data_IF_261009291043
#
_entry.id   IF_261009291043
#
_cell.length_a   1.000
_cell.length_b   1.000
_cell.length_c   1.000
_cell.angle_alpha   90.00
_cell.angle_beta   90.00
_cell.angle_gamma   90.00
#
_symmetry.space_group_name_H-M   'P 1'
#
loop_
_entity.id
_entity.type
_entity.pdbx_description
1 polymer ?
#
# COMPACT_ATOMS: atom_id res chain seq x y z
N UNK A 1 4.39 21.37 -8.86
CA UNK A 1 4.84 21.26 -7.80
C UNK A 1 5.96 21.99 -7.76
N UNK A 2 6.14 23.01 -7.49
CA UNK A 2 7.15 23.97 -7.47
C UNK A 2 8.65 23.97 -5.63
N UNK A 3 9.40 24.18 -6.20
CA UNK A 3 10.52 23.67 -5.08
C UNK A 3 10.29 24.13 -3.68
N UNK A 4 9.07 25.11 -3.18
CA UNK A 4 8.23 25.51 -2.17
C UNK A 4 7.79 24.40 -1.13
N UNK A 5 7.08 23.32 -2.43
CA UNK A 5 6.37 21.72 -1.89
C UNK A 5 7.31 21.27 -1.33
N UNK A 6 8.48 20.99 -1.37
CA UNK A 6 9.44 20.14 -0.61
C UNK A 6 9.52 20.65 1.22
N UNK A 7 9.78 22.28 1.13
CA UNK A 7 9.71 22.74 2.49
C UNK A 7 8.33 22.70 3.25
N UNK A 8 7.27 22.63 2.70
CA UNK A 8 5.94 22.43 3.12
C UNK A 8 5.47 21.07 3.83
N UNK A 9 5.60 20.28 2.86
CA UNK A 9 5.84 18.98 3.40
C UNK A 9 7.30 18.55 4.88
N UNK A 10 8.22 18.79 4.79
CA UNK A 10 9.01 18.75 5.78
C UNK A 10 8.77 19.73 6.96
N UNK A 11 8.01 20.90 6.71
CA UNK A 11 6.83 21.64 8.03
C UNK A 11 6.01 20.29 8.57
N UNK A 12 5.56 19.65 7.66
CA UNK A 12 4.27 19.20 8.05
C UNK A 12 4.46 17.39 8.68
N UNK A 13 5.52 17.18 8.47
CA UNK A 13 6.33 16.39 9.21
C UNK A 13 7.23 16.62 10.81
N UNK A 14 7.72 18.10 10.77
CA UNK A 14 8.10 18.55 11.91
C UNK A 14 6.44 18.66 12.54
N UNK A 15 5.84 19.26 12.42
CA UNK A 15 4.18 19.50 12.88
C UNK A 15 3.91 18.48 14.07
N UNK A 16 4.29 17.12 13.62
CA UNK A 16 4.17 15.76 14.09
C UNK A 16 4.80 15.58 15.52
N UNK A 17 5.87 15.68 15.42
CA UNK A 17 6.92 15.43 16.70
C UNK A 17 6.60 17.01 17.97
N UNK A 18 5.82 17.82 17.21
CA UNK A 18 5.97 19.24 18.00
C UNK A 18 4.32 18.87 18.94
N UNK A 19 3.41 18.08 18.29
CA UNK A 19 1.90 18.09 18.57
C UNK A 19 2.35 16.77 19.79
N UNK A 20 3.14 15.91 19.43
CA UNK A 20 3.49 14.87 20.59
C UNK A 20 4.09 14.92 21.60
N UNK A 21 5.15 16.22 21.14
CA UNK A 21 6.14 16.81 22.54
C UNK A 21 4.37 17.84 23.14
N UNK A 22 3.60 18.43 22.99
CA UNK A 22 3.03 19.22 23.12
C UNK A 22 1.64 18.60 24.37
N UNK A 23 1.30 17.37 23.79
CA UNK A 23 0.15 16.51 24.31
C UNK A 23 0.56 15.57 24.57
N UNK A 24 1.83 14.82 24.65
CA UNK A 24 2.22 13.90 25.02
C UNK A 24 3.67 13.52 25.69
N UNK A 25 4.31 14.55 26.07
CA UNK A 25 5.54 14.71 26.70
C UNK A 25 5.27 13.62 28.16
N UNK A 26 4.29 13.81 29.16
CA UNK A 26 4.05 13.14 30.25
C UNK A 26 3.37 12.04 30.01
N UNK A 27 3.01 11.23 28.86
CA UNK A 27 2.24 10.22 28.90
C UNK A 27 3.45 8.86 28.87
N UNK A 28 2.99 7.81 29.54
CA UNK A 28 4.44 6.73 30.02
C UNK A 28 5.07 6.12 28.86
N UNK A 29 4.11 6.06 27.75
CA UNK A 29 4.93 5.79 26.31
C UNK A 29 4.83 6.80 25.02
N UNK A 30 5.31 7.85 26.15
CA UNK A 30 5.57 8.91 25.26
C UNK A 30 6.84 8.47 24.53
N UNK A 31 8.18 7.96 24.56
CA UNK A 31 8.85 7.65 23.75
C UNK A 31 8.38 5.87 22.86
N UNK A 32 7.70 5.18 22.79
CA UNK A 32 7.01 4.75 22.18
C UNK A 32 6.16 5.07 21.02
N UNK A 33 5.79 6.23 21.39
CA UNK A 33 5.12 7.06 20.11
C UNK A 33 5.76 7.51 19.03
N UNK A 34 7.03 8.31 19.65
CA UNK A 34 8.20 8.98 18.85
C UNK A 34 8.65 7.94 18.16
N UNK A 35 8.97 6.52 18.86
CA UNK A 35 9.76 5.47 17.99
C UNK A 35 8.96 4.71 16.64
N UNK A 36 7.64 4.65 16.89
CA UNK A 36 6.87 4.46 16.11
C UNK A 36 6.65 5.08 14.73
N UNK A 37 6.52 6.75 15.06
CA UNK A 37 6.36 7.37 14.20
C UNK A 37 7.73 7.92 13.25
N UNK A 38 9.08 7.45 13.83
CA UNK A 38 10.10 7.50 13.63
C UNK A 38 10.33 5.94 12.19
N UNK A 39 9.80 4.73 12.63
CA UNK A 39 9.92 3.80 12.19
C UNK A 39 9.37 4.51 10.62
N UNK A 40 7.73 4.84 11.06
CA UNK A 40 7.14 4.97 10.29
C UNK A 40 7.24 5.55 9.13
N UNK A 41 7.69 6.73 9.52
CA UNK A 41 8.37 7.42 8.17
C UNK A 41 9.35 6.84 7.10
N UNK A 42 10.75 5.80 8.30
CA UNK A 42 11.59 5.72 7.87
C UNK A 42 10.93 4.49 6.32
N UNK A 43 10.27 3.76 6.72
CA UNK A 43 9.53 2.62 6.18
C UNK A 43 9.06 3.12 4.48
N UNK A 44 8.05 4.22 4.84
CA UNK A 44 7.30 5.27 3.99
C UNK A 44 8.46 5.36 3.06
N UNK A 45 9.33 6.29 3.68
CA UNK A 45 10.67 6.70 2.49
C UNK A 45 11.30 5.77 1.68
N UNK A 46 11.51 4.56 2.79
CA UNK A 46 12.18 3.66 1.74
C UNK A 46 11.26 2.74 0.98
N UNK A 47 10.14 2.85 1.01
CA UNK A 47 9.18 2.38 0.18
C UNK A 47 8.80 2.94 -1.12
N UNK A 48 8.73 4.50 -0.90
CA UNK A 48 8.84 5.21 -2.09
C UNK A 48 10.10 5.67 -2.42
N UNK A 49 11.25 5.53 -1.99
CA UNK A 49 12.69 4.94 -2.82
C UNK A 49 12.72 4.14 -3.56
N UNK A 50 12.13 2.44 -3.33
CA UNK A 50 12.21 1.22 -3.99
C UNK A 50 11.35 1.38 -5.13
N UNK A 51 10.34 2.19 -4.79
CA UNK A 51 8.88 2.38 -6.00
C UNK A 51 9.68 3.12 -7.00
N UNK A 52 10.06 4.53 -6.40
CA UNK A 52 10.72 5.45 -7.23
C UNK A 52 12.00 4.87 -8.28
N UNK A 53 12.69 3.98 -7.51
CA UNK A 53 14.02 3.49 -8.39
C UNK A 53 13.80 2.13 -9.02
N UNK A 54 12.71 1.04 -8.96
CA UNK A 54 12.32 0.07 -9.45
C UNK A 54 11.99 0.46 -10.71
N UNK A 55 10.87 1.39 -10.66
CA UNK A 55 10.00 2.18 -11.96
C UNK A 55 11.21 2.91 -12.79
N UNK A 56 12.04 3.79 -12.18
CA UNK A 56 13.56 4.60 -13.38
C UNK A 56 14.19 3.15 -13.91
N UNK A 57 14.87 2.17 -13.07
CA UNK A 57 15.50 1.19 -13.75
C UNK A 57 15.38 -0.31 -14.35
N UNK A 58 14.16 -0.74 -13.42
CA UNK A 58 13.95 -1.74 -14.19
C UNK A 58 12.77 -1.69 -15.16
N UNK A 59 12.96 -2.66 -16.49
CA UNK A 59 12.02 -2.99 -17.16
C UNK A 59 11.03 -3.97 -16.44
N UNK A 60 9.72 -3.50 -17.56
CA UNK A 60 8.22 -4.31 -16.68
C UNK A 60 8.55 -5.39 -16.46
N UNK A 61 9.53 -6.25 -17.30
CA UNK A 61 9.25 -7.67 -17.08
C UNK A 61 10.87 -8.19 -16.31
N UNK A 62 11.12 -7.31 -15.71
CA UNK A 62 12.30 -7.18 -14.26
C UNK A 62 11.31 -7.28 -12.74
N UNK A 63 10.13 -6.61 -13.06
CA UNK A 63 9.21 -6.54 -11.79
C UNK A 63 8.47 -7.76 -11.48
N UNK A 64 8.99 -8.04 -9.72
CA UNK A 64 8.84 -8.99 -9.23
C UNK A 64 7.35 -8.96 -8.10
N UNK A 65 6.84 -10.08 -7.67
CA UNK A 65 6.17 -9.80 -6.90
C UNK A 65 6.53 -9.27 -5.24
N UNK A 66 7.95 -9.95 -5.12
CA UNK A 66 8.30 -9.95 -3.99
C UNK A 66 8.82 -7.77 -3.84
N UNK A 67 9.47 -7.79 -4.84
CA UNK A 67 9.41 -6.30 -5.50
C UNK A 67 8.71 -5.19 -4.75
N UNK A 68 7.34 -6.07 -5.17
CA UNK A 68 5.60 -5.42 -5.01
C UNK A 68 5.39 -5.78 -3.58
N UNK A 69 4.90 -6.54 -3.25
CA UNK A 69 5.09 -6.76 -1.47
C UNK A 69 6.03 -6.07 -0.74
N UNK A 70 7.05 -5.80 -1.18
CA UNK A 70 7.93 -5.09 0.01
C UNK A 70 7.89 -3.40 -0.40
N UNK A 71 7.28 -2.86 -1.79
CA UNK A 71 6.71 -1.81 -1.82
C UNK A 71 5.57 -1.53 -1.13
N UNK A 72 4.84 -2.40 -1.20
CA UNK A 72 3.49 -2.03 0.05
C UNK A 72 3.30 -2.14 0.81
N UNK A 73 3.97 -2.87 1.27
CA UNK A 73 4.84 -3.22 2.75
C UNK A 73 4.98 -2.11 3.52
N UNK A 74 6.36 -1.13 3.22
CA UNK A 74 6.90 -0.16 3.65
C UNK A 74 5.98 1.14 3.01
N UNK A 75 5.61 1.16 1.51
CA UNK A 75 5.04 2.95 1.37
C UNK A 75 3.86 2.63 2.04
N UNK A 76 2.69 1.73 2.39
CA UNK A 76 1.61 2.00 2.55
C UNK A 76 1.10 1.06 4.02
N UNK A 77 1.43 0.00 3.44
CA UNK A 77 0.44 -0.94 4.83
C UNK A 77 1.11 -0.47 6.61
N UNK A 78 2.42 -0.15 6.47
CA UNK A 78 2.26 0.08 8.16
C UNK A 78 2.28 1.36 8.34
N UNK A 79 1.97 2.14 7.93
CA UNK A 79 2.03 3.83 8.10
C UNK A 79 0.12 4.22 7.76
N UNK A 80 -0.52 3.44 6.75
CA UNK A 80 -1.62 3.50 6.73
C UNK A 80 -2.56 2.41 8.06
N UNK A 81 -2.29 1.38 7.85
CA UNK A 81 -3.28 0.90 8.75
C UNK A 81 -2.44 -0.10 10.33
N UNK A 82 -1.13 0.12 10.05
CA UNK A 82 -0.45 -0.28 11.82
C UNK A 82 -0.26 0.19 12.58
N UNK A 83 0.14 1.65 11.93
CA UNK A 83 0.54 2.72 13.32
C UNK A 83 -0.68 3.66 13.77
N UNK A 84 -1.48 3.64 12.94
CA UNK A 84 -2.85 4.21 14.04
C UNK A 84 -3.48 3.23 14.98
N UNK A 85 -3.46 1.98 14.59
CA UNK A 85 -3.34 0.47 15.43
C UNK A 85 -2.62 0.66 16.67
N UNK A 86 -1.19 0.66 16.37
CA UNK A 86 -0.30 0.28 17.45
C UNK A 86 -0.20 1.74 18.15
N UNK A 87 -0.43 2.83 17.59
CA UNK A 87 -0.39 3.91 18.73
C UNK A 87 -1.62 3.67 19.55
N UNK A 88 -3.01 3.14 19.04
CA UNK A 88 -4.29 3.69 20.04
C UNK A 88 -3.60 2.68 21.04
N UNK A 89 -2.72 1.25 20.92
CA UNK A 89 -2.37 0.10 21.92
C UNK A 89 -1.51 0.34 23.01
N UNK A 90 -0.68 1.43 22.40
CA UNK A 90 0.50 2.65 23.74
C UNK A 90 -0.59 3.28 24.06
N UNK A 91 -1.78 3.98 23.93
CA UNK A 91 -2.36 4.98 24.57
C UNK A 91 -3.22 4.35 25.53
N UNK A 92 -3.44 3.44 25.37
CA UNK A 92 -4.70 2.67 26.35
C UNK A 92 -3.75 1.80 27.22
N UNK A 93 -2.48 1.27 26.84
CA UNK A 93 -1.51 0.54 27.30
C UNK A 93 -1.68 -0.91 26.88
N UNK A 94 -2.17 -1.34 26.36
CA UNK A 94 -2.04 -2.65 25.48
C UNK A 94 -1.74 -2.75 24.16
N UNK A 95 -0.54 -2.65 24.14
CA UNK A 95 0.77 -2.86 23.48
C UNK A 95 1.56 -3.65 24.05
N UNK A 96 1.26 -5.20 24.42
CA UNK A 96 1.87 -5.73 24.49
C UNK A 96 2.34 -6.52 23.20
N UNK A 97 3.47 -6.83 23.51
CA UNK A 97 4.16 -7.79 22.31
C UNK A 97 3.51 -8.89 21.37
N UNK A 98 2.80 -9.86 22.04
CA UNK A 98 1.92 -10.27 21.13
C UNK A 98 0.46 -9.92 20.66
N UNK A 99 -0.21 -8.30 21.44
CA UNK A 99 -0.92 -7.66 20.73
C UNK A 99 -0.69 -7.06 19.53
N UNK A 100 0.83 -6.43 19.52
CA UNK A 100 1.56 -5.67 18.59
C UNK A 100 1.73 -6.54 17.33
N UNK A 101 2.82 -7.77 17.07
CA UNK A 101 2.88 -9.08 16.90
C UNK A 101 1.31 -9.42 15.69
N UNK A 102 0.16 -9.59 16.65
CA UNK A 102 -1.25 -9.90 15.82
C UNK A 102 -1.79 -8.65 14.96
N UNK A 103 -1.87 -7.93 15.64
CA UNK A 103 -2.08 -6.18 14.96
C UNK A 103 -1.46 -6.22 13.50
N UNK A 104 0.25 -6.64 13.72
CA UNK A 104 1.02 -6.26 12.85
C UNK A 104 0.91 -7.38 11.45
N UNK A 105 0.97 -8.23 11.77
CA UNK A 105 0.10 -9.57 10.72
C UNK A 105 -1.39 -9.74 10.23
N UNK A 106 -2.35 -9.12 10.83
CA UNK A 106 -3.00 -8.85 10.64
C UNK A 106 -3.66 -7.15 9.45
N UNK A 107 -2.84 -6.32 9.94
CA UNK A 107 -3.19 -4.94 9.43
C UNK A 107 -2.10 -4.65 7.86
N UNK A 108 -0.91 -5.48 7.89
CA UNK A 108 -0.45 -5.60 6.80
C UNK A 108 -0.77 -6.26 5.36
N UNK A 109 -1.62 -7.51 6.17
CA UNK A 109 -2.43 -7.79 4.83
C UNK A 109 -3.98 -7.20 4.59
N UNK A 110 -4.15 -6.35 5.52
CA UNK A 110 -5.22 -5.26 4.86
C UNK A 110 -4.44 -3.95 4.31
N UNK A 111 -3.14 -3.57 4.30
CA UNK A 111 -2.35 -2.55 3.57
C UNK A 111 -2.70 -3.23 2.06
N UNK A 112 -2.21 -4.66 2.16
CA UNK A 112 -1.18 -5.48 1.00
C UNK A 112 -3.16 -5.23 -0.01
N UNK A 113 -3.83 -5.43 0.92
CA UNK A 113 -5.28 -5.45 0.06
C UNK A 113 -5.79 -3.84 -0.62
N UNK A 114 -5.27 -3.23 0.26
CA UNK A 114 -5.53 -1.52 -0.13
C UNK A 114 -5.04 -1.17 -1.35
N UNK A 115 -3.67 -1.47 -1.25
CA UNK A 115 -2.56 -0.94 -2.51
C UNK A 115 -3.06 -1.61 -3.43
N UNK A 116 -3.19 -3.01 -3.55
CA UNK A 116 -3.76 -3.83 -4.96
C UNK A 116 -5.10 -2.80 -5.16
N UNK A 117 -5.93 -2.54 -4.19
CA UNK A 117 -7.47 -1.82 -5.07
C UNK A 117 -7.06 -0.84 -5.19
N UNK A 118 -5.98 0.39 -4.96
CA UNK A 118 -5.22 1.70 -5.19
C UNK A 118 -4.56 1.48 -6.78
N UNK A 119 -4.15 0.04 -7.20
CA UNK A 119 -3.86 0.15 -8.19
C UNK A 119 -5.09 -0.75 -9.66
N UNK A 120 -6.20 -1.06 -9.03
CA UNK A 120 -7.03 -1.27 -9.73
C UNK A 120 -7.82 -0.05 -9.82
N UNK A 121 -8.05 0.76 -8.81
CA UNK A 121 -8.87 2.37 -9.30
C UNK A 121 -7.77 3.39 -10.01
N UNK A 122 -6.51 2.85 -9.83
CA UNK A 122 -5.59 3.31 -10.66
C UNK A 122 -6.16 3.67 -12.41
N UNK A 123 -6.53 2.42 -12.93
CA UNK A 123 -6.30 1.70 -14.22
C UNK A 123 -8.00 2.03 -14.38
N UNK A 124 -8.68 1.48 -13.85
CA UNK A 124 -10.40 0.76 -13.90
C UNK A 124 -11.48 2.00 -13.34
N UNK A 125 -10.57 3.09 -12.32
CA UNK A 125 -11.49 3.10 -11.58
C UNK A 125 -12.06 5.18 -12.13
N UNK A 126 -13.08 5.32 -12.22
CA UNK A 126 -14.04 6.42 -12.59
C UNK A 126 -13.14 7.68 -11.70
N UNK A 127 -12.57 8.48 -12.87
CA UNK A 127 -12.01 9.95 -12.33
C UNK A 127 -12.51 10.64 -11.50
N UNK A 128 -13.87 10.54 -11.64
CA UNK A 128 -14.76 11.72 -10.95
C UNK A 128 -14.91 11.07 -9.46
N UNK A 129 -15.12 9.69 -9.35
CA UNK A 129 -14.82 9.13 -8.23
C UNK A 129 -13.56 8.86 -6.90
N UNK A 130 -12.62 8.56 -7.88
CA UNK A 130 -11.50 8.41 -7.25
C UNK A 130 -10.73 10.04 -6.93
N UNK A 131 -11.03 11.15 -7.81
CA UNK A 131 -10.58 12.04 -7.67
C UNK A 131 -9.31 12.48 -8.19
N UNK A 132 -8.66 11.59 -9.07
CA UNK A 132 -7.27 11.51 -9.19
C UNK A 132 -7.47 10.65 -11.15
N UNK A 133 -6.43 11.65 -11.69
CA UNK A 133 -6.29 10.34 -13.03
C UNK A 133 -5.23 9.27 -12.94
N UNK A 134 -5.44 8.36 -13.47
CA UNK A 134 -4.41 7.37 -13.00
C UNK A 134 -3.09 7.68 -13.69
N UNK A 135 -1.79 7.08 -13.42
CA UNK A 135 -0.47 7.61 -13.95
C UNK A 135 0.01 6.01 -14.25
N UNK A 136 -0.07 4.92 -13.61
CA UNK A 136 0.75 3.91 -12.85
C UNK A 136 1.25 3.12 -14.67
N UNK A 137 0.55 3.32 -15.54
CA UNK A 137 1.23 2.60 -16.51
C UNK A 137 1.97 3.09 -17.42
N UNK A 138 1.72 4.55 -17.26
CA UNK A 138 2.73 5.59 -18.15
C UNK A 138 3.95 5.86 -17.12
N UNK A 139 3.57 5.69 -15.56
CA UNK A 139 4.95 5.79 -15.17
C UNK A 139 6.40 4.86 -14.54
N UNK A 140 5.36 4.04 -15.73
CA UNK A 140 6.12 2.36 -15.43
C UNK A 140 6.00 1.61 -13.74
N UNK A 141 4.86 1.88 -13.32
CA UNK A 141 4.55 1.62 -12.10
C UNK A 141 4.95 -0.12 -11.26
N UNK A 142 5.61 -0.66 -10.45
CA UNK A 142 5.60 -2.02 -10.32
C UNK A 142 3.86 -2.33 -9.78
N UNK A 143 3.20 -2.63 -10.32
CA UNK A 143 1.78 -2.95 -9.84
C UNK A 143 0.68 -4.08 -9.82
N UNK A 144 0.47 -4.71 -9.09
CA UNK A 144 -0.30 -5.99 -9.20
C UNK A 144 -0.94 -6.13 -10.49
N UNK A 145 -1.34 -5.44 -11.07
CA UNK A 145 -1.73 -5.20 -12.48
C UNK A 145 -0.70 -5.19 -13.57
N UNK A 146 0.07 -5.06 -13.26
CA UNK A 146 1.67 -5.64 -14.31
C UNK A 146 1.85 -6.75 -14.16
N UNK A 147 2.12 -7.49 -12.57
CA UNK A 147 2.69 -8.53 -12.28
C UNK A 147 2.18 -9.74 -12.99
N UNK A 148 0.65 -9.50 -12.53
CA UNK A 148 -0.51 -10.81 -12.78
C UNK A 148 -0.45 -10.98 -14.41
N UNK A 149 -0.59 -10.47 -15.56
CA UNK A 149 -0.15 -10.36 -16.85
C UNK A 149 1.23 -11.23 -17.22
N UNK A 150 1.89 -10.71 -16.69
CA UNK A 150 3.42 -11.29 -16.87
C UNK A 150 3.70 -12.73 -16.30
N UNK A 151 3.28 -12.91 -15.41
CA UNK A 151 2.49 -14.19 -15.16
C UNK A 151 1.87 -14.85 -15.92
N UNK A 152 0.76 -15.02 -16.39
CA UNK A 152 -0.43 -15.58 -17.14
C UNK A 152 -0.43 -15.56 -18.40
N UNK A 153 0.17 -15.05 -19.09
CA UNK A 153 0.64 -14.14 -20.81
C UNK A 153 1.15 -15.21 -20.70
N UNK A 154 1.08 -15.34 -22.53
CA UNK A 154 2.05 -15.63 -23.20
C UNK A 154 3.06 -14.60 -23.88
N UNK A 155 4.36 -15.31 -24.61
CA UNK A 155 5.31 -14.64 -25.41
C UNK A 155 4.99 -13.09 -25.43
N UNK A 156 3.69 -13.34 -26.34
CA UNK A 156 3.55 -11.82 -27.52
C UNK A 156 2.65 -11.37 -26.20
N UNK A 157 2.35 -11.23 -25.39
CA UNK A 157 1.73 -10.66 -24.17
C UNK A 157 2.97 -9.79 -23.40
N UNK A 158 3.64 -10.71 -23.20
CA UNK A 158 4.72 -10.10 -22.44
C UNK A 158 5.97 -9.12 -23.27
N UNK A 159 5.66 -9.22 -24.37
CA UNK A 159 6.60 -8.32 -25.24
C UNK A 159 5.92 -7.31 -25.70
N UNK A 160 4.36 -7.30 -26.02
CA UNK A 160 3.84 -6.42 -25.72
C UNK A 160 3.61 -5.53 -24.97
N UNK A 161 3.59 -5.98 -23.36
CA UNK A 161 3.85 -5.43 -21.97
C UNK A 161 5.67 -4.79 -22.22
N UNK A 162 6.14 -5.35 -22.26
CA UNK A 162 7.58 -4.64 -22.67
C UNK A 162 7.73 -3.82 -23.71
N UNK A 163 7.15 -3.54 -24.56
CA UNK A 163 7.03 -2.11 -25.56
C UNK A 163 6.12 -0.91 -25.08
N UNK A 164 5.29 -1.55 -24.21
CA UNK A 164 3.65 -0.65 -24.29
C UNK A 164 4.00 -0.47 -22.11
N UNK A 165 4.57 -0.76 -22.03
CA UNK A 165 4.27 -0.18 -20.62
C UNK A 165 5.45 0.59 -20.16
N UNK A 166 5.34 2.00 -19.24
CA UNK A 166 6.12 2.96 -18.95
C UNK A 166 6.08 4.38 -20.40
N UNK A 167 5.88 3.84 -20.99
CA UNK A 167 5.30 5.11 -22.46
C UNK A 167 4.59 6.24 -22.25
N UNK A 168 4.81 7.04 -22.06
CA UNK A 168 3.39 8.58 -22.15
C UNK A 168 2.60 9.28 -23.07
N UNK A 169 3.02 8.18 -24.25
CA UNK A 169 2.05 8.12 -25.74
C UNK A 169 0.74 7.57 -25.34
N UNK A 170 -0.40 8.01 -25.08
CA UNK A 170 -1.41 7.76 -25.08
C UNK A 170 -2.12 6.13 -26.23
N UNK A 171 -0.96 5.90 -27.13
CA UNK A 171 -1.53 4.96 -27.85
C UNK A 171 -0.65 3.58 -27.37
N UNK A 172 0.27 3.54 -26.34
CA UNK A 172 0.44 2.80 -26.10
C UNK A 172 0.00 2.00 -24.81
N UNK A 173 -0.78 3.36 -23.83
CA UNK A 173 -1.65 3.20 -22.76
C UNK A 173 -2.69 2.39 -23.71
N UNK A 174 -3.69 2.35 -24.46
CA UNK A 174 -4.35 2.41 -25.03
C UNK A 174 -4.26 0.48 -25.41
N UNK A 175 -2.75 0.41 -25.67
CA UNK A 175 -2.35 -1.09 -25.73
C UNK A 175 -2.65 -2.01 -24.46
N UNK A 176 -2.00 -1.25 -23.66
CA UNK A 176 -2.03 -2.19 -22.06
C UNK A 176 -3.66 -2.28 -21.87
N UNK A 177 -3.96 -1.48 -21.71
CA UNK A 177 -5.58 -1.42 -21.44
C UNK A 177 -6.29 -2.28 -22.25
N UNK A 178 -6.18 -2.40 -23.55
CA UNK A 178 -6.86 -3.33 -24.45
C UNK A 178 -6.28 -4.99 -23.92
N UNK A 179 -4.56 -5.42 -23.44
CA UNK A 179 -4.07 -6.46 -23.15
C UNK A 179 -4.97 -6.95 -21.71
N UNK A 180 -5.24 -5.94 -20.80
CA UNK A 180 -5.92 -5.98 -19.62
C UNK A 180 -7.21 -6.61 -19.80
N UNK A 181 -8.07 -6.07 -20.47
CA UNK A 181 -9.05 -6.21 -21.26
C UNK A 181 -9.28 -8.13 -21.55
N UNK A 182 -8.51 -8.54 -22.79
CA UNK A 182 -8.11 -9.45 -23.29
C UNK A 182 -8.02 -10.43 -22.29
N UNK A 183 -6.84 -10.16 -21.31
CA UNK A 183 -6.69 -11.02 -20.23
C UNK A 183 -7.53 -11.37 -19.04
N UNK A 184 -8.82 -10.36 -18.85
CA UNK A 184 -10.01 -10.46 -18.14
C UNK A 184 -9.12 -10.14 -16.52
N UNK A 185 -8.14 -9.35 -16.50
CA UNK A 185 -7.88 -8.61 -15.29
C UNK A 185 -8.36 -7.87 -14.31
N UNK A 186 -9.66 -7.27 -14.36
CA UNK A 186 -10.91 -6.84 -13.92
C UNK A 186 -11.36 -7.92 -12.98
N UNK A 187 -11.78 -9.41 -14.07
CA UNK A 187 -12.51 -10.42 -13.48
C UNK A 187 -11.26 -11.30 -12.38
N UNK A 188 -10.16 -11.35 -12.32
CA UNK A 188 -9.00 -12.12 -11.76
C UNK A 188 -8.58 -10.70 -10.44
N UNK A 189 -9.25 -9.32 -10.74
CA UNK A 189 -9.23 -8.70 -9.60
C UNK A 189 -10.13 -8.92 -8.79
N UNK A 190 -11.77 -9.43 -9.27
CA UNK A 190 -12.90 -9.61 -8.72
C UNK A 190 -12.65 -10.67 -7.56
N UNK A 191 -12.14 -11.92 -7.95
CA UNK A 191 -12.07 -13.33 -7.76
C UNK A 191 -10.95 -13.06 -6.51
N UNK A 192 -9.93 -12.43 -6.57
CA UNK A 192 -8.83 -11.98 -5.30
C UNK A 192 -9.45 -11.42 -4.71
N UNK A 193 -10.01 -10.27 -4.58
CA UNK A 193 -10.54 -9.35 -3.51
C UNK A 193 -11.85 -10.12 -3.23
N UNK A 194 -12.66 -11.04 -3.54
CA UNK A 194 -13.52 -11.94 -2.64
C UNK A 194 -12.58 -12.91 -2.01
N UNK A 195 -11.91 -13.59 -2.44
CA UNK A 195 -11.01 -14.31 -1.48
C UNK A 195 -10.45 -13.50 -0.28
N UNK A 196 -9.71 -12.45 -0.90
CA UNK A 196 -8.96 -12.04 0.22
C UNK A 196 -9.17 -11.33 1.21
N UNK A 197 -10.50 -10.86 0.98
CA UNK A 197 -11.94 -10.61 1.73
C UNK A 197 -12.04 -11.70 2.90
N UNK A 198 -12.38 -12.91 2.38
CA UNK A 198 -12.69 -14.15 3.07
C UNK A 198 -12.00 -14.50 3.83
N UNK A 199 -10.97 -14.30 3.48
CA UNK A 199 -9.18 -15.03 4.21
C UNK A 199 -9.03 -13.82 5.25
N UNK A 200 -9.38 -12.80 4.63
CA UNK A 200 -9.26 -11.72 5.99
C UNK A 200 -9.94 -11.92 6.93
N UNK A 201 -11.36 -11.83 6.83
CA UNK A 201 -12.53 -11.90 7.84
C UNK A 201 -12.64 -13.30 8.74
N UNK A 202 -12.05 -14.12 8.18
CA UNK A 202 -12.02 -15.41 9.03
C UNK A 202 -10.44 -15.45 9.72
N UNK A 203 -9.16 -14.60 9.33
CA UNK A 203 -7.92 -14.12 10.09
C UNK A 203 -8.57 -13.97 11.61
N UNK A 204 -9.23 -12.46 10.82
CA UNK A 204 -10.60 -11.63 12.11
C UNK A 204 -10.71 -12.52 13.48
N UNK A 205 -11.72 -12.99 12.09
CA UNK A 205 -13.04 -13.43 13.30
C UNK A 205 -12.41 -14.74 14.26
N UNK A 206 -11.32 -15.76 14.02
CA UNK A 206 -10.21 -16.84 14.60
C UNK A 206 -9.31 -15.99 15.17
N UNK A 207 -9.43 -14.64 15.99
CA UNK A 207 -8.54 -14.17 16.56
C UNK A 207 -8.63 -14.42 17.91
N UNK A 208 -8.03 -15.10 18.82
CA UNK A 208 -8.20 -14.83 20.28
C UNK A 208 -8.28 -13.06 21.07
N UNK A 209 -9.23 -12.87 21.43
CA UNK A 209 -9.68 -11.85 22.39
C UNK A 209 -9.26 -11.87 24.13
N UNK A 210 -8.58 -12.89 24.37
CA UNK A 210 -7.65 -13.01 25.67
C UNK A 210 -6.98 -12.09 26.15
N UNK A 211 -6.59 -11.71 25.38
CA UNK A 211 -5.35 -10.34 25.41
C UNK A 211 -5.97 -8.60 25.51
N UNK A 212 -7.38 -8.75 25.24
CA UNK A 212 -7.86 -7.68 25.37
C UNK A 212 -8.17 -6.83 24.25
N UNK A 213 -7.28 -7.59 23.14
CA UNK A 213 -7.57 -6.88 22.03
C UNK A 213 -9.19 -7.54 21.17
N UNK A 214 -10.01 -6.43 20.81
CA UNK A 214 -10.80 -6.29 20.18
C UNK A 214 -10.92 -6.49 18.88
N UNK A 215 -11.40 -7.74 17.94
CA UNK A 215 -11.48 -7.64 16.68
C UNK A 215 -12.48 -6.56 15.88
N UNK A 216 -13.22 -6.61 16.49
CA UNK A 216 -14.23 -4.72 15.57
C UNK A 216 -13.31 -3.65 14.74
N UNK A 217 -11.55 -3.55 16.35
CA UNK A 217 -10.82 -2.63 15.19
C UNK A 217 -9.85 -3.29 13.89
N UNK A 218 -9.82 -4.28 13.53
CA UNK A 218 -9.40 -4.71 12.43
C UNK A 218 -10.58 -5.07 10.99
N UNK A 219 -11.79 -4.79 11.43
CA UNK A 219 -13.01 -4.57 10.35
C UNK A 219 -12.90 -3.28 9.41
N UNK A 220 -12.43 -3.61 7.81
CA UNK A 220 -12.80 -2.47 7.02
C UNK A 220 -14.51 -2.08 6.89
N UNK A 221 -14.44 -1.02 7.35
CA UNK A 221 -16.53 -0.53 6.79
C UNK A 221 -15.96 0.07 5.78
N UNK A 222 -16.28 -0.57 4.24
CA UNK A 222 -16.59 0.14 3.29
C UNK A 222 -18.09 1.18 3.15
#
# INVERSE_FOLDING_TARGET
MGLLAINDASLLKSCIFILLQRHFRNHAEYLAFIELFNEARFRTELGQLSDTTICRNSSAGHMTAEQYAFIVNNKTAFYSFYLPVALGLHYIRGASEENLERARNILLHVGEYFQIQDDYLDVFGNPKTTGKIGTDIQDNKCTWLLIRPFHSGNADQRQMLLDSYGKHDPAHEGRVLRLFDQLQIEKMYREFEEKKLEELYKQINDMDQRSGLGSSIFFIHS
#
